data_IF_288023503964
#
_entry.id   IF_288023503964
#
_cell.length_a   1.000
_cell.length_b   1.000
_cell.length_c   1.000
_cell.angle_alpha   90.00
_cell.angle_beta   90.00
_cell.angle_gamma   90.00
#
_symmetry.space_group_name_H-M   'P 1'
#
loop_
_entity.id
_entity.type
_entity.pdbx_description
1 polymer ?
#
# COMPACT_ATOMS: atom_id res chain seq x y z
N UNK A 1 -25.05 -35.47 65.68
CA UNK A 1 -23.98 -34.19 65.65
C UNK A 1 -24.10 -34.77 63.95
N UNK A 2 -24.60 -34.18 62.94
CA UNK A 2 -25.00 -34.17 61.64
C UNK A 2 -25.20 -32.30 60.74
N UNK A 3 -24.36 -32.20 61.38
CA UNK A 3 -24.37 -29.69 61.25
C UNK A 3 -23.55 -29.19 60.59
N UNK A 4 -22.51 -29.88 59.77
CA UNK A 4 -21.71 -29.27 59.75
C UNK A 4 -20.92 -29.24 58.31
N UNK A 5 -21.44 -30.00 56.97
CA UNK A 5 -20.88 -30.44 56.19
C UNK A 5 -21.53 -30.54 54.70
N UNK A 6 -22.84 -29.70 55.00
CA UNK A 6 -23.81 -29.31 53.68
C UNK A 6 -24.01 -27.83 53.93
N UNK A 7 -23.44 -27.04 54.38
CA UNK A 7 -23.26 -25.52 53.98
C UNK A 7 -21.89 -24.50 53.25
N UNK A 8 -21.34 -25.67 52.48
CA UNK A 8 -19.70 -25.05 51.32
C UNK A 8 -20.29 -25.29 49.82
N UNK A 9 -21.48 -25.98 49.67
CA UNK A 9 -21.52 -26.77 48.26
C UNK A 9 -22.47 -25.61 47.54
N UNK A 10 -23.11 -24.46 48.26
CA UNK A 10 -24.05 -24.34 47.57
C UNK A 10 -24.25 -22.45 47.49
N UNK A 11 -22.71 -21.94 47.72
CA UNK A 11 -22.51 -20.36 48.02
C UNK A 11 -21.98 -20.17 46.72
N UNK A 12 -21.62 -21.18 45.62
CA UNK A 12 -20.34 -20.38 44.50
C UNK A 12 -21.22 -20.95 43.26
N UNK A 13 -22.59 -20.27 42.89
CA UNK A 13 -23.17 -20.22 42.07
C UNK A 13 -24.47 -18.75 41.71
N UNK A 14 -23.84 -18.18 42.66
CA UNK A 14 -25.38 -16.93 42.36
C UNK A 14 -24.18 -15.49 42.00
N UNK A 15 -23.18 -15.41 41.18
CA UNK A 15 -22.64 -14.06 41.20
C UNK A 15 -21.60 -14.50 39.63
N UNK A 16 -22.35 -13.40 39.05
CA UNK A 16 -21.80 -12.99 37.54
C UNK A 16 -22.45 -13.80 36.68
N UNK A 17 -23.65 -13.75 36.04
CA UNK A 17 -24.30 -13.55 34.78
C UNK A 17 -23.49 -11.76 34.66
N UNK A 18 -22.95 -11.42 33.75
CA UNK A 18 -22.49 -10.85 32.63
C UNK A 18 -20.69 -10.64 32.23
N UNK A 19 -20.74 -11.85 31.02
CA UNK A 19 -19.64 -11.56 30.21
C UNK A 19 -19.86 -11.94 29.12
N UNK A 20 -20.74 -11.65 28.01
CA UNK A 20 -20.98 -11.55 26.38
C UNK A 20 -19.98 -10.48 26.72
N UNK A 21 -18.68 -10.41 25.79
CA UNK A 21 -18.18 -10.20 24.67
C UNK A 21 -17.67 -11.24 23.66
N UNK A 22 -18.05 -11.35 22.97
CA UNK A 22 -17.66 -11.76 21.52
C UNK A 22 -16.04 -10.97 21.35
N UNK A 23 -15.04 -11.34 21.61
CA UNK A 23 -14.14 -10.80 21.15
C UNK A 23 -14.26 -10.37 19.65
N UNK A 24 -14.32 -9.56 19.17
CA UNK A 24 -14.19 -9.16 18.02
C UNK A 24 -12.50 -9.15 17.35
N UNK A 25 -12.59 -10.52 16.54
CA UNK A 25 -11.54 -10.89 15.48
C UNK A 25 -10.97 -10.06 15.04
N UNK A 26 -9.49 -10.41 15.77
CA UNK A 26 -8.74 -9.88 15.42
C UNK A 26 -8.15 -10.04 13.80
N UNK A 27 -8.44 -10.35 13.08
CA UNK A 27 -8.33 -10.70 11.32
C UNK A 27 -9.12 -9.51 11.22
N UNK A 28 -10.15 -8.61 11.14
CA UNK A 28 -10.53 -7.60 10.78
C UNK A 28 -9.86 -6.30 10.37
N UNK A 29 -9.11 -6.23 11.51
CA UNK A 29 -7.30 -5.28 11.10
C UNK A 29 -6.25 -5.61 10.53
N UNK A 30 -5.91 -6.62 10.14
CA UNK A 30 -5.00 -6.97 9.37
C UNK A 30 -5.15 -6.98 8.01
N UNK A 31 -6.16 -7.35 7.41
CA UNK A 31 -7.00 -6.96 6.29
C UNK A 31 -6.71 -5.80 5.73
N UNK A 32 -7.22 -4.47 6.51
CA UNK A 32 -7.25 -3.29 6.28
C UNK A 32 -6.11 -2.65 6.30
N UNK A 33 -5.22 -3.14 6.73
CA UNK A 33 -3.58 -2.58 7.04
C UNK A 33 -2.98 -2.89 5.88
N UNK A 34 -3.27 -4.00 4.84
CA UNK A 34 -2.65 -4.50 3.56
C UNK A 34 -3.22 -3.40 2.54
N UNK A 35 -4.17 -3.35 2.80
CA UNK A 35 -4.74 -2.11 1.97
C UNK A 35 -4.45 -0.92 1.63
N UNK A 36 -3.17 -0.73 2.66
CA UNK A 36 -2.80 0.80 2.73
C UNK A 36 -1.13 0.48 2.79
N UNK A 37 -0.46 -0.59 2.09
CA UNK A 37 0.36 -0.67 2.14
C UNK A 37 1.46 -0.15 0.50
N UNK A 38 2.08 0.44 0.40
CA UNK A 38 2.99 0.72 -0.89
C UNK A 38 2.93 -0.40 -1.98
N UNK A 39 2.03 -0.29 -2.60
CA UNK A 39 1.69 -1.42 -4.11
C UNK A 39 1.47 -0.15 -5.26
N UNK A 40 0.78 -0.94 -6.41
CA UNK A 40 0.75 -0.60 -8.09
C UNK A 40 -0.41 -0.11 -7.68
N UNK A 41 -0.78 0.92 -8.18
CA UNK A 41 -2.65 1.33 -8.59
C UNK A 41 -2.68 1.46 -9.88
N UNK A 42 -4.20 1.75 -10.39
CA UNK A 42 -4.39 2.03 -11.73
C UNK A 42 -4.37 3.85 -11.81
N UNK A 43 -3.72 4.13 -12.64
CA UNK A 43 -4.00 5.59 -13.20
C UNK A 43 -3.81 5.85 -14.51
N UNK A 44 -5.37 5.94 -15.00
CA UNK A 44 -5.84 5.62 -16.31
C UNK A 44 -5.52 7.44 -16.96
N UNK A 45 -4.39 7.49 -18.17
CA UNK A 45 -3.94 8.76 -18.66
C UNK A 45 -5.47 8.50 -19.79
N UNK A 46 -5.87 10.02 -20.30
CA UNK A 46 -6.93 9.58 -20.81
C UNK A 46 -6.41 11.42 -21.96
N UNK A 47 -5.52 11.41 -23.47
CA UNK A 47 -4.86 12.58 -23.88
C UNK A 47 -6.42 12.93 -24.40
N UNK A 48 -7.61 12.78 -24.80
CA UNK A 48 -8.39 13.58 -24.99
C UNK A 48 -8.83 14.97 -23.89
N UNK A 49 -8.92 14.06 -22.74
CA UNK A 49 -9.27 14.75 -21.37
C UNK A 49 -8.01 16.16 -20.97
N UNK A 50 -6.65 15.52 -21.77
CA UNK A 50 -5.51 16.43 -21.41
C UNK A 50 -4.91 17.38 -22.59
N UNK A 51 -6.32 17.08 -23.84
CA UNK A 51 -5.82 18.09 -24.25
C UNK A 51 -5.18 18.13 -25.39
N UNK A 52 -4.52 17.32 -25.44
CA UNK A 52 -3.03 16.40 -26.33
C UNK A 52 -3.66 15.96 -27.43
N UNK A 53 -4.95 15.07 -27.61
CA UNK A 53 -5.50 14.37 -28.72
C UNK A 53 -5.01 14.90 -30.48
N UNK A 54 -5.03 16.17 -30.11
CA UNK A 54 -4.21 16.61 -32.03
C UNK A 54 -3.18 16.78 -31.82
N UNK A 55 -1.98 16.17 -31.57
CA UNK A 55 -0.74 15.95 -31.52
C UNK A 55 -0.58 14.40 -31.10
N UNK A 56 -1.05 14.04 -30.31
CA UNK A 56 -0.96 12.31 -29.99
C UNK A 56 -2.12 11.59 -30.75
N UNK A 57 -1.51 11.02 -31.62
CA UNK A 57 -2.78 9.99 -32.61
C UNK A 57 -2.98 8.35 -31.60
N UNK A 58 -1.80 8.10 -31.04
CA UNK A 58 -2.08 6.69 -30.69
C UNK A 58 -0.82 6.82 -29.17
N UNK A 59 -1.07 5.81 -28.13
CA UNK A 59 -2.53 5.48 -27.90
C UNK A 59 -3.19 6.82 -27.65
N UNK A 60 -4.79 6.67 -27.66
CA UNK A 60 -5.94 7.94 -26.86
C UNK A 60 -6.11 7.55 -25.73
N UNK A 61 -5.94 6.25 -25.05
CA UNK A 61 -5.93 6.32 -23.29
C UNK A 61 -4.67 4.90 -22.94
N UNK A 62 -3.93 5.14 -21.97
CA UNK A 62 -3.72 3.88 -21.34
C UNK A 62 -3.47 4.11 -19.63
N UNK A 63 -3.27 3.06 -19.47
CA UNK A 63 -2.76 3.02 -17.69
C UNK A 63 -1.67 3.21 -17.53
N UNK A 64 -1.18 4.47 -17.16
CA UNK A 64 0.22 4.89 -16.76
C UNK A 64 0.79 3.54 -15.01
N UNK A 65 -0.23 3.43 -14.48
CA UNK A 65 -0.27 3.55 -13.35
C UNK A 65 0.47 4.20 -12.21
N UNK A 66 0.18 3.78 -10.93
CA UNK A 66 1.18 5.20 -10.17
C UNK A 66 1.40 4.14 -8.45
N UNK A 67 2.13 4.67 -8.19
CA UNK A 67 2.31 3.78 -6.66
C UNK A 67 1.98 5.03 -5.27
N UNK A 68 1.25 4.00 -4.77
CA UNK A 68 0.60 4.64 -3.82
C UNK A 68 0.66 3.44 -2.26
N UNK A 69 0.69 4.34 -1.47
CA UNK A 69 0.55 3.49 -0.14
C UNK A 69 1.93 4.08 1.05
N UNK A 70 2.04 3.28 2.03
CA UNK A 70 2.64 3.57 3.38
C UNK A 70 3.93 2.33 2.72
N UNK A 71 4.79 3.16 3.64
CA UNK A 71 6.29 1.95 3.23
C UNK A 71 6.36 1.74 5.03
N UNK A 72 6.08 0.45 5.47
CA UNK A 72 6.93 0.00 6.87
C UNK A 72 8.02 -0.06 7.16
N UNK A 73 8.27 0.64 8.52
CA UNK A 73 9.13 1.21 9.41
C UNK A 73 9.47 -0.10 10.59
N UNK A 74 10.18 -0.98 10.80
CA UNK A 74 11.10 -0.91 9.80
C UNK A 74 11.13 -1.46 8.21
N UNK A 75 10.92 -1.14 6.90
CA UNK A 75 10.87 -1.86 5.68
C UNK A 75 11.78 -3.27 5.57
N UNK A 76 10.93 -4.08 4.90
CA UNK A 76 11.38 -5.55 4.33
C UNK A 76 11.43 -5.82 2.99
N UNK A 77 12.54 -6.70 2.84
CA UNK A 77 12.76 -7.19 1.34
C UNK A 77 11.63 -6.86 0.28
N UNK A 78 10.32 -7.00 0.37
CA UNK A 78 8.98 -7.36 -0.04
C UNK A 78 8.84 -5.81 -0.76
N UNK A 79 9.58 -5.10 -0.24
CA UNK A 79 9.22 -3.56 -0.77
C UNK A 79 10.66 -3.36 -1.75
N UNK A 80 11.19 -3.54 -1.90
CA UNK A 80 12.72 -3.70 -2.50
C UNK A 80 13.29 -2.55 -2.43
N UNK A 81 13.70 -2.93 -0.86
CA UNK A 81 14.43 -1.16 -0.64
C UNK A 81 15.77 -0.84 -0.80
N UNK A 82 16.46 0.11 -1.66
CA UNK A 82 18.24 0.44 -1.49
C UNK A 82 18.82 0.12 -0.04
N UNK A 83 19.64 -0.43 0.15
CA UNK A 83 20.66 -0.26 1.67
C UNK A 83 20.26 1.11 2.05
N UNK A 84 20.24 2.26 0.81
CA UNK A 84 20.10 3.85 1.99
C UNK A 84 18.79 3.61 2.85
N UNK A 85 17.62 3.34 1.62
CA UNK A 85 16.42 3.38 2.32
C UNK A 85 16.22 2.19 3.64
N UNK A 86 16.89 0.83 3.64
CA UNK A 86 16.31 0.28 4.66
C UNK A 86 17.24 0.84 5.54
N UNK A 87 18.63 1.49 5.59
CA UNK A 87 19.33 1.89 7.07
C UNK A 87 18.22 3.59 7.16
N UNK A 88 18.10 3.81 6.66
CA UNK A 88 17.24 5.49 6.77
C UNK A 88 15.86 4.62 7.52
N UNK A 89 15.14 3.81 7.40
CA UNK A 89 13.95 3.10 8.09
C UNK A 89 14.27 2.54 9.39
N UNK A 90 15.61 1.97 9.40
CA UNK A 90 15.67 1.66 10.69
C UNK A 90 16.32 2.91 11.72
N UNK A 91 17.04 3.94 10.55
CA UNK A 91 16.67 5.12 11.77
C UNK A 91 15.20 6.00 11.81
N UNK A 92 14.83 5.87 11.22
CA UNK A 92 13.66 6.54 11.47
C UNK A 92 12.91 5.82 12.61
N UNK A 93 12.98 4.16 12.88
CA UNK A 93 12.40 3.38 13.71
C UNK A 93 13.39 3.47 15.02
N UNK A 94 14.20 3.91 15.49
CA UNK A 94 15.18 4.28 16.86
C UNK A 94 14.63 5.60 16.97
N UNK A 95 15.25 6.54 16.04
CA UNK A 95 15.13 8.43 16.24
C UNK A 95 14.42 8.80 15.00
N UNK A 96 13.05 8.77 15.00
CA UNK A 96 11.90 9.59 14.21
C UNK A 96 12.31 10.92 13.97
N UNK A 97 12.72 11.75 15.02
CA UNK A 97 13.28 12.88 14.42
C UNK A 97 14.22 13.07 14.21
N UNK A 98 15.17 12.43 13.33
CA UNK A 98 16.43 11.98 12.65
C UNK A 98 16.37 11.58 11.17
N UNK A 99 15.51 10.96 10.86
CA UNK A 99 15.13 10.77 9.33
C UNK A 99 13.25 10.67 9.25
N UNK A 100 13.37 11.07 7.65
CA UNK A 100 11.55 11.02 7.26
C UNK A 100 11.60 9.45 6.96
N UNK A 101 10.10 9.11 6.98
CA UNK A 101 9.67 7.52 6.45
C UNK A 101 9.71 7.75 5.06
N UNK A 102 10.04 6.47 4.50
CA UNK A 102 10.51 6.00 3.40
C UNK A 102 8.90 6.66 2.43
N UNK A 103 9.00 6.94 1.00
CA UNK A 103 8.44 6.84 0.15
C UNK A 103 8.16 5.78 -0.95
N UNK A 104 6.75 5.41 -0.97
CA UNK A 104 6.44 4.79 -1.98
C UNK A 104 6.26 5.18 -3.57
N UNK A 105 7.89 4.54 -4.47
CA UNK A 105 7.97 5.27 -5.51
C UNK A 105 8.07 3.77 -6.50
N UNK A 106 8.27 4.52 -8.26
CA UNK A 106 8.65 3.53 -9.05
C UNK A 106 10.06 3.10 -8.93
N UNK A 107 9.92 1.96 -9.03
CA UNK A 107 11.27 1.22 -8.84
C UNK A 107 11.63 0.89 -10.52
N UNK A 108 10.41 -0.17 -10.90
CA UNK A 108 10.77 -0.22 -12.77
C UNK A 108 10.02 0.16 -13.36
N UNK A 109 9.69 1.15 -14.62
CA UNK A 109 9.27 1.81 -15.48
C UNK A 109 9.12 0.57 -16.65
N UNK A 110 8.39 0.91 -17.70
CA UNK A 110 7.64 0.65 -19.07
C UNK A 110 8.08 1.14 -20.08
N UNK A 111 8.62 1.32 -21.18
CA UNK A 111 7.85 2.53 -22.44
C UNK A 111 6.81 1.91 -22.83
N UNK A 112 6.56 3.23 -23.40
CA UNK A 112 5.20 2.54 -24.53
C UNK A 112 5.62 3.36 -26.23
N UNK A 113 4.98 2.69 -26.99
CA UNK A 113 4.99 3.27 -28.33
C UNK A 113 3.81 3.62 -28.86
N UNK A 114 4.15 5.14 -29.24
CA UNK A 114 3.51 6.58 -29.19
C UNK A 114 3.90 7.04 -30.83
N UNK A 115 2.15 6.55 -31.34
CA UNK A 115 2.31 8.18 -33.09
C UNK A 115 1.54 9.22 -32.42
N UNK A 116 2.73 10.35 -32.85
CA UNK A 116 1.95 11.93 -32.52
C UNK A 116 2.32 12.35 -33.85
N UNK A 117 2.35 13.55 -34.23
CA UNK A 117 2.54 14.64 -35.04
C UNK A 117 4.00 15.42 -34.25
N UNK A 118 4.79 15.27 -35.08
CA UNK A 118 5.86 16.25 -34.88
C UNK A 118 6.24 16.78 -36.55
N UNK A 119 6.51 18.08 -36.12
CA UNK A 119 6.99 19.12 -37.48
C UNK A 119 5.83 18.72 -38.83
N UNK A 120 4.55 17.87 -38.55
CA UNK A 120 3.85 18.08 -39.49
C UNK A 120 4.02 16.87 -39.92
N UNK A 121 4.58 15.86 -39.59
CA UNK A 121 4.86 14.70 -39.92
C UNK A 121 4.14 13.56 -38.89
N UNK A 122 3.85 12.32 -39.20
CA UNK A 122 3.48 11.24 -37.86
C UNK A 122 4.86 10.58 -38.04
N UNK A 123 5.14 10.78 -36.75
CA UNK A 123 6.19 9.58 -36.12
C UNK A 123 5.56 9.38 -35.31
N UNK A 124 6.48 7.50 -35.55
CA UNK A 124 6.08 6.61 -33.88
C UNK A 124 7.66 6.15 -33.51
N UNK A 125 7.45 6.55 -32.09
CA UNK A 125 8.65 6.12 -31.63
C UNK A 125 8.32 5.30 -30.09
N UNK A 126 9.04 4.88 -29.57
CA UNK A 126 9.11 4.51 -28.13
C UNK A 126 9.71 5.44 -27.24
N UNK A 127 8.56 6.00 -26.10
CA UNK A 127 9.12 6.74 -25.04
C UNK A 127 9.12 5.99 -23.70
N UNK A 128 10.34 6.15 -22.94
CA UNK A 128 10.84 5.34 -22.26
C UNK A 128 10.47 6.16 -20.72
N UNK A 129 9.97 5.36 -19.46
CA UNK A 129 9.20 5.47 -18.43
C UNK A 129 8.09 6.18 -18.73
N UNK A 130 7.45 5.63 -18.89
CA UNK A 130 6.14 6.21 -19.27
C UNK A 130 5.23 4.97 -18.28
N UNK A 131 5.56 4.14 -17.92
CA UNK A 131 4.58 2.92 -17.19
C UNK A 131 4.84 2.10 -16.40
N UNK A 132 4.25 2.74 -14.87
CA UNK A 132 5.24 1.99 -13.84
C UNK A 132 4.82 0.50 -13.75
N UNK A 133 5.66 -1.08 -13.37
CA UNK A 133 5.53 -1.51 -13.60
C UNK A 133 5.85 -2.51 -12.29
N UNK A 134 6.78 -2.06 -11.41
CA UNK A 134 7.28 -2.11 -9.87
C UNK A 134 6.93 -0.72 -9.31
N UNK A 135 6.78 -0.96 -7.82
CA UNK A 135 6.93 -0.35 -7.04
C UNK A 135 7.87 -1.02 -5.64
N UNK A 136 8.36 0.22 -4.99
CA UNK A 136 8.97 -0.27 -3.87
C UNK A 136 8.97 0.69 -2.92
N UNK A 137 10.32 0.99 -1.93
CA UNK A 137 9.77 2.23 -0.81
C UNK A 137 11.54 2.53 -0.77
N UNK A 138 11.46 3.74 -0.91
CA UNK A 138 12.75 4.24 -1.54
C UNK A 138 13.17 5.68 -0.32
#
# INVERSE_FOLDING_TARGET
MRSSREKRDQQTQQQREEGGRDAPSDKATQEEKKDHLCRKVDMWLDFEKLGWSEWIVYPKRYNAYRCKGTCPTPVDETFTPTNHAYIQSLLNYHHPDKAPCLSCVPTRLAPISMLYFEDGKMVMRHQDDMVVEECGCQ
#
